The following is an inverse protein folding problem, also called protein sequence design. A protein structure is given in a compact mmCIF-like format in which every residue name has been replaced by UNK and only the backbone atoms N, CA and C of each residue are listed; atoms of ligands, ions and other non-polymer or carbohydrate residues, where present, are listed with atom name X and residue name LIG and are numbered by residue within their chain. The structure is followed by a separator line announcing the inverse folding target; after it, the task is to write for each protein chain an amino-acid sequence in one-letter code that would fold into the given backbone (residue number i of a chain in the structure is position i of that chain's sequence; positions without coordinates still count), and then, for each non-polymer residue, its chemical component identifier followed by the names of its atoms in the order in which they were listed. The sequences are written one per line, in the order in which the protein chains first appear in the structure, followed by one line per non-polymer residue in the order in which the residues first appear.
data_IF_549526239023
#
_entry.id   IF_549526239023
#
_cell.length_a   1.000
_cell.length_b   1.000
_cell.length_c   1.000
_cell.angle_alpha   90.00
_cell.angle_beta   90.00
_cell.angle_gamma   90.00
#
_symmetry.space_group_name_H-M   'P 1'
#
loop_
_entity.id
_entity.type
_entity.pdbx_description
1 polymer ?
#
# COMPACT_ATOMS: atom_id res chain seq x y z
N UNK A 1 3.67 -7.96 -8.78
CA UNK A 1 3.92 -7.13 -9.98
C UNK A 1 3.43 -5.80 -9.91
N UNK A 2 4.87 -4.97 -10.33
CA UNK A 2 4.44 -3.42 -10.75
C UNK A 2 3.91 -3.33 -11.81
N UNK A 3 3.28 -2.45 -11.72
CA UNK A 3 2.25 -1.85 -13.11
C UNK A 3 2.87 -1.05 -14.13
N UNK A 4 4.17 -0.48 -13.73
CA UNK A 4 4.66 0.63 -14.29
C UNK A 4 3.34 1.59 -14.44
N UNK A 5 2.23 1.86 -13.94
CA UNK A 5 1.23 3.00 -14.07
C UNK A 5 1.74 4.29 -13.49
N UNK A 6 2.29 5.12 -14.48
CA UNK A 6 2.36 6.81 -13.57
C UNK A 6 1.21 7.23 -13.46
N UNK A 7 0.83 8.78 -12.52
CA UNK A 7 -0.10 8.86 -12.06
C UNK A 7 -0.68 9.71 -13.21
N UNK A 8 -0.24 10.23 -14.03
CA UNK A 8 -0.57 10.66 -15.16
C UNK A 8 -1.57 10.49 -16.07
N UNK A 9 -0.99 8.76 -16.20
CA UNK A 9 -1.93 7.68 -17.26
C UNK A 9 -3.24 7.97 -16.13
N UNK A 10 -3.64 7.44 -15.33
CA UNK A 10 -4.79 7.71 -14.46
C UNK A 10 -5.42 8.87 -13.48
N UNK A 11 -4.65 10.04 -14.04
CA UNK A 11 -5.27 11.06 -13.57
C UNK A 11 -6.44 11.19 -14.30
N UNK A 12 -7.49 11.65 -13.27
CA UNK A 12 -9.19 12.27 -14.02
C UNK A 12 -9.80 10.84 -14.15
N UNK A 13 -9.12 9.55 -14.18
CA UNK A 13 -9.67 8.62 -14.41
C UNK A 13 -10.85 8.02 -13.14
N UNK A 14 -12.35 7.29 -13.80
CA UNK A 14 -12.91 6.94 -12.17
C UNK A 14 -12.50 5.55 -11.62
N UNK A 15 -12.82 5.52 -10.57
CA UNK A 15 -12.93 4.29 -9.76
C UNK A 15 -13.72 3.81 -9.48
N UNK A 16 -14.38 2.44 -9.12
CA UNK A 16 -15.53 2.32 -8.19
C UNK A 16 -14.78 2.13 -7.12
N UNK A 17 -13.52 2.03 -6.93
CA UNK A 17 -12.92 1.89 -5.36
C UNK A 17 -11.61 2.47 -5.75
N UNK A 18 -11.64 3.45 -4.31
CA UNK A 18 -9.88 3.59 -4.30
C UNK A 18 -9.83 2.85 -2.61
N UNK A 19 -8.24 1.95 -2.83
CA UNK A 19 -7.63 1.48 -1.54
C UNK A 19 -6.62 2.17 -1.12
N UNK A 20 -6.64 2.44 -0.06
CA UNK A 20 -5.14 3.52 -0.15
C UNK A 20 -4.22 2.93 1.17
N UNK A 21 -3.34 2.28 0.81
CA UNK A 21 -2.67 1.20 1.36
C UNK A 21 -2.39 0.07 0.91
N UNK A 22 -1.85 -0.77 0.35
CA UNK A 22 -1.81 -2.33 0.41
C UNK A 22 -1.16 -3.42 1.74
N UNK A 23 -1.35 -2.74 2.66
CA UNK A 23 -1.22 -3.58 3.94
C UNK A 23 -2.50 -4.43 4.16
N UNK A 24 -2.13 -5.48 5.37
CA UNK A 24 -3.15 -6.16 5.57
C UNK A 24 -4.49 -6.13 5.73
N UNK A 25 -4.44 -5.02 6.53
CA UNK A 25 -5.94 -4.50 6.42
C UNK A 25 -6.75 -4.26 5.65
N UNK A 26 -5.93 -3.54 4.59
CA UNK A 26 -7.09 -2.62 2.94
C UNK A 26 -7.08 -4.48 2.15
N UNK A 27 -5.74 -4.78 1.97
CA UNK A 27 -6.25 -6.20 1.02
C UNK A 27 -7.05 -7.48 2.16
N UNK A 28 -7.53 -7.29 2.94
CA UNK A 28 -8.10 -8.23 3.68
C UNK A 28 -9.70 -8.29 2.99
N UNK A 29 -9.99 -6.53 3.24
CA UNK A 29 -11.50 -6.21 2.86
C UNK A 29 -11.18 -6.46 1.23
N UNK A 30 -10.38 -6.33 0.79
CA UNK A 30 -10.35 -6.00 -0.62
C UNK A 30 -10.82 -7.27 -1.13
N UNK A 31 -10.26 -8.58 -0.83
CA UNK A 31 -9.74 -9.64 -1.00
C UNK A 31 -11.80 -10.37 -0.58
N UNK A 32 -12.35 -9.96 0.28
CA UNK A 32 -13.98 -9.97 0.18
C UNK A 32 -14.94 -9.30 -0.90
N UNK A 33 -14.27 -7.86 -1.03
CA UNK A 33 -14.73 -7.52 -1.61
C UNK A 33 -14.76 -7.78 -3.35
N UNK A 34 -13.57 -7.59 -4.00
CA UNK A 34 -13.58 -8.14 -5.04
C UNK A 34 -14.19 -9.53 -5.69
N UNK A 35 -14.78 -10.70 -4.76
CA UNK A 35 -15.52 -11.45 -4.98
C UNK A 35 -16.80 -11.87 -5.07
N UNK A 36 -17.17 -10.35 -4.18
CA UNK A 36 -18.43 -10.01 -4.74
C UNK A 36 -19.04 -8.80 -5.54
N UNK A 37 -18.30 -7.97 -6.05
CA UNK A 37 -18.62 -7.02 -7.20
C UNK A 37 -17.26 -7.35 -8.23
N UNK A 38 -17.61 -7.01 -9.48
CA UNK A 38 -16.88 -6.92 -10.45
C UNK A 38 -16.85 -5.09 -10.29
N UNK A 39 -15.23 -4.69 -9.81
CA UNK A 39 -15.28 -3.18 -9.94
C UNK A 39 -13.80 -3.01 -10.71
N UNK A 40 -13.44 -1.71 -11.22
CA UNK A 40 -12.44 -1.08 -11.38
C UNK A 40 -11.99 -0.59 -10.07
N UNK A 41 -10.84 -1.12 -9.84
CA UNK A 41 -9.96 -0.92 -8.53
C UNK A 41 -8.87 -0.46 -8.39
N UNK A 42 -8.84 1.24 -7.61
CA UNK A 42 -7.38 1.76 -7.60
C UNK A 42 -6.53 1.24 -6.29
N UNK A 43 -5.68 0.77 -6.31
CA UNK A 43 -4.88 0.68 -4.90
C UNK A 43 -3.59 1.53 -5.22
N UNK A 44 -3.31 2.07 -4.02
CA UNK A 44 -2.27 3.04 -3.72
C UNK A 44 -1.61 2.83 -2.82
N UNK A 45 0.02 2.94 -3.35
CA UNK A 45 0.76 2.56 -2.18
C UNK A 45 2.11 3.48 -1.97
N UNK A 46 2.15 4.07 -0.87
CA UNK A 46 3.54 4.92 -0.53
C UNK A 46 4.41 4.27 -0.90
N UNK A 47 4.80 3.23 -0.24
CA UNK A 47 5.84 2.25 -0.49
C UNK A 47 6.22 1.95 -1.71
N UNK A 48 7.34 1.88 -2.30
CA UNK A 48 8.12 0.78 -3.71
C UNK A 48 7.75 -0.24 -3.21
N UNK A 49 7.50 -1.24 -4.63
CA UNK A 49 7.27 -2.62 -4.52
C UNK A 49 8.68 -3.20 -4.28
N UNK A 50 8.32 -3.99 -2.82
CA UNK A 50 9.78 -4.99 -2.69
C UNK A 50 9.42 -6.55 -3.23
N UNK A 51 10.03 -6.82 -3.71
CA UNK A 51 10.07 -8.70 -4.35
C UNK A 51 9.60 -9.64 -2.64
N UNK A 52 8.88 -10.56 -2.82
CA UNK A 52 9.06 -11.46 -1.82
C UNK A 52 10.48 -11.77 -1.60
N UNK A 53 11.54 -11.91 -2.39
CA UNK A 53 13.02 -12.53 -2.29
C UNK A 53 13.55 -11.31 -1.55
N UNK A 54 13.64 -10.03 -1.99
CA UNK A 54 13.68 -8.87 -1.44
C UNK A 54 13.77 -8.79 0.19
N UNK A 55 12.22 -9.20 0.41
CA UNK A 55 11.68 -8.98 1.72
C UNK A 55 12.42 -10.13 2.61
N UNK A 56 12.49 -11.64 2.45
CA UNK A 56 13.31 -12.35 2.90
C UNK A 56 14.66 -12.29 3.30
N UNK A 57 15.37 -11.42 2.02
CA UNK A 57 16.82 -11.27 2.56
C UNK A 57 17.09 -9.96 3.74
N UNK A 58 16.06 -9.27 3.49
CA UNK A 58 16.51 -8.12 4.38
C UNK A 58 15.23 -8.29 5.89
N UNK A 59 14.69 -9.01 5.97
CA UNK A 59 14.11 -9.60 7.29
C UNK A 59 12.97 -8.06 7.09
N UNK A 60 12.27 -7.65 6.32
CA UNK A 60 11.57 -6.81 6.37
C UNK A 60 10.76 -6.82 5.27
N UNK A 61 9.37 -6.19 5.33
CA UNK A 61 8.65 -5.60 4.58
C UNK A 61 8.93 -4.38 3.31
N UNK A 62 9.46 -3.57 4.19
CA UNK A 62 9.82 -2.18 3.64
C UNK A 62 11.32 -1.71 3.69
N UNK A 63 11.63 -0.82 2.90
CA UNK A 63 13.48 -0.05 3.09
C UNK A 63 13.00 1.28 3.81
N UNK A 64 11.66 1.58 4.19
CA UNK A 64 11.32 2.76 4.62
C UNK A 64 11.43 3.28 6.34
N UNK A 65 12.05 3.83 6.91
CA UNK A 65 12.04 3.94 8.35
C UNK A 65 10.69 4.13 8.97
N UNK A 66 10.02 3.68 9.65
CA UNK A 66 8.60 3.85 10.45
C UNK A 66 8.49 5.32 11.26
N UNK A 67 9.57 5.74 11.65
CA UNK A 67 9.92 6.59 12.42
C UNK A 67 9.68 8.26 11.38
N UNK A 68 10.03 8.08 9.97
CA UNK A 68 10.32 8.99 9.44
C UNK A 68 9.22 9.08 8.56
N UNK A 69 7.73 8.51 9.11
CA UNK A 69 6.42 8.40 8.27
C UNK A 69 5.28 8.74 8.66
N UNK A 70 5.78 9.84 9.99
CA UNK A 70 4.66 10.50 10.65
C UNK A 70 5.21 11.35 11.93
N UNK A 71 4.67 12.60 12.05
CA UNK A 71 4.46 13.98 13.20
C UNK A 71 4.49 13.45 14.04
N UNK A 72 4.69 13.40 15.64
CA UNK A 72 4.30 13.05 16.78
C UNK A 72 4.89 14.52 17.43
N UNK A 73 3.63 14.88 18.61
CA UNK A 73 4.74 15.81 19.91
C UNK A 73 3.93 14.71 20.81
N UNK A 74 3.74 13.48 20.80
CA UNK A 74 3.90 12.54 21.85
C UNK A 74 5.01 11.62 22.09
N UNK A 75 5.28 11.35 23.13
CA UNK A 75 6.45 10.27 23.64
C UNK A 75 6.02 8.83 22.81
N UNK A 76 5.39 8.18 22.69
CA UNK A 76 4.48 6.94 22.43
C UNK A 76 4.75 7.09 20.68
N UNK A 77 5.94 5.80 20.74
CA UNK A 77 6.31 5.29 19.19
C UNK A 77 4.89 4.52 18.55
N UNK A 78 4.78 5.20 17.24
CA UNK A 78 3.63 4.85 16.60
C UNK A 78 4.49 3.84 15.07
N UNK A 79 4.11 2.65 15.23
CA UNK A 79 4.58 1.53 14.16
C UNK A 79 3.39 1.36 12.91
N UNK A 80 4.21 2.41 11.84
CA UNK A 80 3.10 2.11 10.51
C UNK A 80 4.13 1.87 9.46
N UNK A 81 3.70 0.59 9.04
CA UNK A 81 4.33 -0.61 8.04
C UNK A 81 3.60 -0.24 6.94
N UNK A 82 4.63 0.59 6.04
CA UNK A 82 4.55 1.49 4.75
C UNK A 82 4.98 0.34 3.92
N UNK A 83 4.13 -0.60 2.84
CA UNK A 83 4.76 -1.56 2.17
C UNK A 83 3.71 -1.93 0.95
#
# INVERSE_FOLDING_TARGET
MVLGIRPEQIADEHFDLVVIGSGFGSAFFLHEFAKRRKARILVLEWGRHNTHEWQLDQDANTDIDEETTYKTNSDKPWNYTIG
#
